data_IF_354352706810
#
_entry.id   IF_354352706810
#
_cell.length_a   1.000
_cell.length_b   1.000
_cell.length_c   1.000
_cell.angle_alpha   90.00
_cell.angle_beta   90.00
_cell.angle_gamma   90.00
#
_symmetry.space_group_name_H-M   'P 1'
#
loop_
_entity.id
_entity.type
_entity.pdbx_description
1 polymer ?
#
# COMPACT_ATOMS: atom_id res chain seq x y z
N UNK A 1 13.45 19.88 -2.38
CA UNK A 1 12.03 19.77 -2.04
C UNK A 1 11.70 19.26 -0.60
N UNK A 2 11.47 19.75 0.26
CA UNK A 2 10.88 18.79 1.75
C UNK A 2 9.97 17.94 1.33
N UNK A 3 9.81 16.38 1.56
CA UNK A 3 8.83 15.90 1.10
C UNK A 3 7.32 15.72 1.83
N UNK A 4 6.25 16.46 1.10
CA UNK A 4 4.88 16.94 1.69
C UNK A 4 4.25 16.08 2.26
N UNK A 5 4.79 14.72 2.24
CA UNK A 5 3.97 13.29 2.45
C UNK A 5 3.89 13.72 4.17
N UNK A 6 3.14 14.85 4.77
CA UNK A 6 2.51 14.94 6.16
C UNK A 6 1.03 14.58 5.94
N UNK A 7 0.50 13.83 6.74
CA UNK A 7 -0.83 13.58 7.16
C UNK A 7 -1.31 15.12 7.75
N UNK A 8 -2.77 15.41 7.42
CA UNK A 8 -3.28 16.71 7.98
C UNK A 8 -3.50 16.93 9.31
N UNK A 9 -3.58 15.19 10.25
CA UNK A 9 -3.80 15.21 11.60
C UNK A 9 -2.53 14.39 11.82
N UNK A 10 -0.79 15.15 11.88
CA UNK A 10 -0.13 14.26 12.55
C UNK A 10 -0.35 12.98 13.29
N UNK A 11 -1.02 13.44 14.66
CA UNK A 11 -1.32 12.68 15.79
C UNK A 11 -2.27 11.12 15.28
N UNK A 12 -2.96 11.15 14.23
CA UNK A 12 -2.86 10.14 13.66
C UNK A 12 -1.94 9.41 13.08
N UNK A 13 -0.98 9.57 12.90
CA UNK A 13 0.32 8.98 12.16
C UNK A 13 0.00 6.97 12.44
N UNK A 14 -0.58 6.36 14.04
CA UNK A 14 -0.18 5.34 14.37
C UNK A 14 -1.37 4.59 14.28
N UNK A 15 -2.26 5.69 14.07
CA UNK A 15 -3.75 4.62 13.82
C UNK A 15 -3.74 4.89 12.21
N UNK A 16 -3.24 5.82 11.22
CA UNK A 16 -3.48 5.41 10.09
C UNK A 16 -2.92 4.21 9.50
N UNK A 17 -1.45 3.96 10.49
CA UNK A 17 -1.31 2.75 9.83
C UNK A 17 -1.76 1.46 10.04
N UNK A 18 -2.29 1.46 11.41
CA UNK A 18 -3.06 0.51 11.62
C UNK A 18 -4.36 0.10 10.71
N UNK A 19 -4.68 1.64 10.57
CA UNK A 19 -6.21 1.15 9.22
C UNK A 19 -5.67 1.18 8.33
N UNK A 20 -4.69 0.86 7.54
CA UNK A 20 -4.30 0.67 6.06
C UNK A 20 -4.02 -1.16 6.26
N UNK A 21 -3.24 -1.57 7.45
CA UNK A 21 -3.45 -3.04 7.90
C UNK A 21 -4.75 -3.69 7.51
N UNK A 22 -5.76 -2.74 8.42
CA UNK A 22 -7.08 -3.20 8.07
C UNK A 22 -7.83 -3.37 7.29
N UNK A 23 -7.73 -2.29 5.92
CA UNK A 23 -8.20 -2.23 4.98
C UNK A 23 -7.49 -3.02 4.04
N UNK A 24 -5.97 -3.96 3.99
CA UNK A 24 -5.26 -4.52 3.47
C UNK A 24 -5.60 -6.07 3.48
N UNK A 25 -6.53 -6.47 4.72
CA UNK A 25 -6.92 -7.59 5.49
C UNK A 25 -8.33 -7.65 4.57
N UNK A 26 -9.09 -6.28 5.03
CA UNK A 26 -10.54 -6.52 4.30
C UNK A 26 -10.68 -6.32 3.05
N UNK A 27 -9.50 -5.83 2.13
CA UNK A 27 -10.16 -6.36 0.84
C UNK A 27 -9.62 -7.70 0.43
N UNK A 28 -8.57 -8.24 0.97
CA UNK A 28 -8.38 -9.25 0.37
C UNK A 28 -6.76 -10.18 -0.21
N UNK A 29 -6.09 -8.73 0.51
CA UNK A 29 -4.47 -9.20 -0.54
C UNK A 29 -4.34 -10.45 0.20
N UNK A 30 -3.32 -10.67 -0.78
CA UNK A 30 -2.58 -12.15 -0.62
C UNK A 30 -1.88 -11.90 0.39
N UNK A 31 -1.78 -12.65 1.32
CA UNK A 31 -1.65 -13.03 2.59
C UNK A 31 0.02 -13.89 2.63
N UNK A 32 -0.01 -14.59 1.45
CA UNK A 32 1.27 -15.99 1.01
C UNK A 32 1.85 -17.09 2.05
N UNK A 33 -0.10 -17.17 2.92
CA UNK A 33 0.39 -18.71 3.52
C UNK A 33 0.01 -17.96 5.30
N UNK A 34 -0.09 -16.66 5.61
CA UNK A 34 -0.06 -16.01 6.88
C UNK A 34 -1.79 -15.67 6.73
N UNK A 35 -2.10 -15.73 8.23
CA UNK A 35 -3.58 -15.98 8.47
C UNK A 35 -4.08 -14.77 8.04
N UNK A 36 -3.28 -13.49 8.46
CA UNK A 36 -3.74 -11.99 7.87
C UNK A 36 -2.37 -11.45 7.98
N UNK A 37 -2.48 -9.81 7.62
CA UNK A 37 -1.39 -8.95 7.08
C UNK A 37 -1.26 -8.57 8.74
N UNK A 38 -0.37 -8.15 9.10
CA UNK A 38 0.42 -7.36 10.54
C UNK A 38 1.11 -6.64 10.32
N UNK A 39 1.85 -5.74 11.27
CA UNK A 39 2.61 -4.91 11.22
C UNK A 39 4.25 -5.63 10.61
N UNK A 40 4.42 -6.86 11.47
CA UNK A 40 5.34 -7.74 11.60
C UNK A 40 6.13 -8.06 10.15
N UNK A 41 4.72 -9.02 9.35
CA UNK A 41 5.04 -9.80 8.08
C UNK A 41 4.52 -9.00 6.83
N UNK A 42 3.78 -7.38 7.00
CA UNK A 42 3.70 -6.20 6.02
C UNK A 42 4.68 -6.22 4.74
N UNK A 43 6.04 -5.61 5.62
CA UNK A 43 6.88 -6.08 4.62
C UNK A 43 7.42 -6.66 3.63
N UNK A 44 7.15 -7.79 4.50
CA UNK A 44 7.85 -9.37 3.43
C UNK A 44 6.53 -9.55 2.65
N UNK A 45 5.53 -9.49 2.93
CA UNK A 45 4.24 -9.34 1.99
C UNK A 45 4.56 -8.54 0.67
N UNK A 46 4.46 -7.06 1.69
CA UNK A 46 4.29 -6.00 0.23
C UNK A 46 5.65 -6.15 -0.61
N UNK A 47 7.25 -6.83 -0.37
CA UNK A 47 7.60 -7.39 -1.26
C UNK A 47 7.35 -8.34 -2.29
N UNK A 48 6.91 -9.87 -1.50
CA UNK A 48 6.37 -10.42 -2.63
C UNK A 48 5.71 -9.68 -3.70
N UNK A 49 4.44 -9.52 -2.87
CA UNK A 49 3.39 -8.54 -3.70
C UNK A 49 4.17 -7.45 -5.40
N UNK A 50 4.96 -6.98 -4.94
CA UNK A 50 6.17 -6.19 -5.48
C UNK A 50 6.79 -7.04 -6.67
N UNK A 51 7.28 -8.14 -6.81
CA UNK A 51 7.84 -9.00 -7.30
C UNK A 51 6.52 -9.43 -8.49
N UNK A 52 5.63 -10.15 -7.81
CA UNK A 52 4.25 -10.67 -8.70
C UNK A 52 3.99 -9.47 -9.57
N UNK A 53 3.50 -8.24 -9.03
CA UNK A 53 3.15 -7.20 -10.20
C UNK A 53 3.82 -6.89 -11.10
N UNK A 54 4.99 -6.96 -10.88
CA UNK A 54 6.48 -6.82 -11.69
C UNK A 54 6.46 -7.51 -12.54
N UNK A 55 6.13 -9.20 -12.10
CA UNK A 55 5.65 -10.21 -13.12
C UNK A 55 4.76 -9.80 -14.38
N UNK A 56 3.40 -9.52 -13.42
CA UNK A 56 2.90 -9.10 -14.44
C UNK A 56 2.40 -7.85 -15.37
N UNK A 57 3.73 -6.92 -15.02
CA UNK A 57 3.98 -5.55 -15.86
C UNK A 57 5.31 -6.20 -17.02
N UNK A 58 5.72 -7.27 -16.60
CA UNK A 58 6.82 -7.55 -17.73
C UNK A 58 8.25 -6.92 -16.97
N UNK A 59 8.31 -6.41 -15.80
CA UNK A 59 9.55 -5.64 -15.31
C UNK A 59 10.58 -6.63 -14.83
N UNK A 60 10.18 -8.00 -14.82
CA UNK A 60 11.27 -8.64 -13.50
C UNK A 60 12.90 -8.97 -14.80
N UNK A 61 12.67 -8.97 -16.31
CA UNK A 61 14.06 -8.41 -16.74
C UNK A 61 14.99 -7.37 -16.19
N UNK A 62 14.42 -6.10 -16.25
CA UNK A 62 14.66 -5.18 -15.49
C UNK A 62 15.12 -4.98 -14.08
N UNK A 63 15.20 -5.91 -13.16
CA UNK A 63 15.18 -6.40 -11.67
C UNK A 63 16.14 -6.72 -11.73
N UNK A 64 17.22 -6.21 -11.81
CA UNK A 64 18.86 -7.53 -12.01
C UNK A 64 18.99 -7.55 -10.40
N UNK A 65 19.47 -8.99 -9.63
CA UNK A 65 19.70 -9.61 -8.40
C UNK A 65 18.49 -8.79 -7.27
N UNK A 66 17.55 -7.98 -7.62
CA UNK A 66 16.56 -7.66 -6.86
C UNK A 66 16.59 -5.96 -6.98
N UNK A 67 17.40 -5.62 -7.78
CA UNK A 67 17.88 -4.07 -8.35
C UNK A 67 16.63 -3.43 -8.42
N UNK A 68 16.41 -2.42 -8.31
CA UNK A 68 14.99 -1.31 -9.03
C UNK A 68 15.59 -0.19 -9.30
N UNK A 69 17.11 0.14 -8.77
CA UNK A 69 17.40 1.20 -9.32
C UNK A 69 18.29 1.75 -10.95
N UNK A 70 17.71 0.29 -11.58
CA UNK A 70 18.02 0.77 -13.03
C UNK A 70 16.83 0.82 -13.78
N UNK A 71 15.18 0.07 -13.26
CA UNK A 71 14.18 0.03 -13.55
C UNK A 71 13.65 1.84 -13.56
N UNK A 72 12.78 2.48 -14.61
CA UNK A 72 12.32 3.75 -14.91
C UNK A 72 11.29 4.01 -13.40
N UNK A 73 11.21 5.33 -13.42
CA UNK A 73 10.40 5.49 -11.87
C UNK A 73 9.38 5.65 -12.09
N UNK A 74 8.71 5.63 -13.42
CA UNK A 74 7.28 5.58 -13.57
C UNK A 74 7.00 4.02 -13.90
N UNK A 75 7.91 3.20 -14.26
CA UNK A 75 6.98 1.69 -13.93
C UNK A 75 6.93 0.92 -12.15
N UNK A 76 8.44 1.91 -11.80
CA UNK A 76 8.37 1.69 -10.40
C UNK A 76 6.73 2.07 -9.40
N UNK A 77 6.73 3.20 -10.09
CA UNK A 77 5.43 3.77 -9.94
C UNK A 77 4.45 2.82 -10.05
N UNK A 78 4.11 2.40 -10.86
CA UNK A 78 3.14 1.48 -11.85
C UNK A 78 3.05 0.60 -10.85
N UNK A 79 4.06 -0.39 -9.90
CA UNK A 79 4.14 -1.46 -9.19
C UNK A 79 3.66 -0.99 -7.97
N UNK A 80 4.06 0.00 -7.01
CA UNK A 80 3.83 0.70 -6.23
C UNK A 80 2.33 1.06 -6.31
N UNK A 81 1.73 2.06 -7.38
CA UNK A 81 0.47 2.00 -7.21
C UNK A 81 -0.54 1.19 -6.91
N UNK A 82 -0.36 0.09 -7.89
CA UNK A 82 -1.26 -1.06 -8.01
C UNK A 82 -1.31 -2.06 -6.17
N UNK A 83 -0.82 -1.68 -5.21
CA UNK A 83 -0.74 -2.12 -4.21
C UNK A 83 -1.18 -0.73 -3.34
N UNK A 84 -0.50 0.09 -3.29
CA UNK A 84 -0.39 1.51 -2.87
C UNK A 84 -1.93 1.99 -2.85
N UNK A 85 -2.06 2.50 -4.10
CA UNK A 85 -3.46 2.51 -4.88
C UNK A 85 -4.72 1.93 -4.35
N UNK A 86 -4.85 0.73 -4.29
CA UNK A 86 -5.95 0.08 -3.73
C UNK A 86 -6.33 0.43 -2.61
N UNK A 87 -4.99 -0.08 -1.83
CA UNK A 87 -4.91 0.29 -0.04
C UNK A 87 -5.66 1.58 0.02
N UNK A 88 -4.99 2.70 -0.06
CA UNK A 88 -4.89 4.43 0.20
C UNK A 88 -6.45 4.62 -0.54
N UNK A 89 -6.85 3.76 -1.44
CA UNK A 89 -8.38 4.21 -2.22
C UNK A 89 -9.34 3.93 -1.63
N UNK A 90 -9.32 2.78 -0.57
CA UNK A 90 -10.53 2.29 -0.07
C UNK A 90 -10.44 3.10 1.47
N UNK A 91 -9.07 2.84 2.10
CA UNK A 91 -8.83 3.68 3.53
C UNK A 91 -9.36 5.45 3.12
N UNK A 92 -9.52 5.72 2.09
CA UNK A 92 -9.73 7.33 1.47
C UNK A 92 -11.25 7.53 1.78
N UNK A 93 -12.29 6.35 1.39
CA UNK A 93 -13.30 6.04 0.60
C UNK A 93 -14.14 5.91 2.30
N UNK A 94 -13.36 4.90 3.09
CA UNK A 94 -13.98 4.68 4.43
C UNK A 94 -13.77 5.94 5.45
N UNK A 95 -12.93 6.44 4.92
CA UNK A 95 -12.61 7.81 5.71
C UNK A 95 -13.71 8.68 5.61
N UNK A 96 -13.87 8.75 4.28
CA UNK A 96 -15.48 9.73 3.94
C UNK A 96 -16.81 8.91 4.63
N UNK A 97 -16.55 8.68 4.18
CA UNK A 97 -18.05 7.46 4.84
C UNK A 97 -18.26 7.61 6.17
N UNK A 98 -17.59 7.33 6.96
CA UNK A 98 -17.37 7.83 8.53
C UNK A 98 -17.57 9.42 8.83
N UNK A 99 -16.99 10.39 7.98
CA UNK A 99 -17.29 11.71 8.61
C UNK A 99 -18.80 11.81 7.89
N UNK A 100 -19.18 11.34 7.09
CA UNK A 100 -20.31 11.95 6.39
C UNK A 100 -21.36 11.38 7.28
N UNK A 101 -21.15 9.91 7.68
CA UNK A 101 -22.28 9.76 9.31
C UNK A 101 -22.00 10.17 10.15
N UNK A 102 -20.98 10.74 10.70
CA UNK A 102 -20.49 11.87 11.67
C UNK A 102 -21.62 12.69 11.85
N UNK A 103 -21.60 13.86 10.38
CA UNK A 103 -21.80 14.71 9.79
C UNK A 103 -23.40 15.05 10.00
N UNK A 104 -24.14 13.91 9.98
CA UNK A 104 -25.56 13.48 9.58
C UNK A 104 -26.44 13.51 10.92
N UNK A 105 -25.54 13.15 11.98
CA UNK A 105 -25.85 13.01 13.01
C UNK A 105 -26.18 14.74 14.31
#
# INVERSE_FOLDING_TARGET
>A
MPNQNRLLVPQAASLMDQFKLEIANEIGLPTYGAPRITQENCQQILDQMKYEIAGELGLLPQIQNGYWGDVPARLCGAVGGRIGGKIGGNLVRNMIRFAEQNLSR
#
